data_IF_895247674633
#
_entry.id   IF_895247674633
#
_cell.length_a   1.000
_cell.length_b   1.000
_cell.length_c   1.000
_cell.angle_alpha   90.00
_cell.angle_beta   90.00
_cell.angle_gamma   90.00
#
_symmetry.space_group_name_H-M   'P 1'
#
loop_
_entity.id
_entity.type
_entity.pdbx_description
1 polymer ?
#
# COMPACT_ATOMS: atom_id res chain seq x y z
N UNK A 1 -0.54 10.12 -6.39
CA UNK A 1 0.29 9.46 -5.56
C UNK A 1 0.94 8.11 -6.60
N UNK A 2 1.48 7.54 -6.42
CA UNK A 2 2.03 6.38 -6.88
C UNK A 2 2.49 5.49 -5.75
N UNK A 3 1.68 4.06 -5.63
CA UNK A 3 1.89 3.13 -4.82
C UNK A 3 2.87 2.12 -5.58
N UNK A 4 3.51 1.65 -5.01
CA UNK A 4 4.25 0.25 -5.43
C UNK A 4 3.93 -1.02 -4.32
N UNK A 5 3.26 -2.06 -4.53
CA UNK A 5 3.37 -3.02 -3.91
C UNK A 5 4.74 -4.58 -4.21
N UNK A 6 5.79 -4.18 -3.44
CA UNK A 6 6.48 -5.61 -3.65
C UNK A 6 6.44 -6.76 -2.66
N UNK A 7 7.00 -8.06 -3.48
CA UNK A 7 6.45 -9.44 -2.21
C UNK A 7 7.92 -9.69 -2.67
N UNK A 8 8.25 -10.08 -1.53
CA UNK A 8 9.76 -11.04 -0.99
C UNK A 8 9.83 -12.15 -1.21
N UNK A 9 10.50 -13.27 -0.88
CA UNK A 9 10.65 -14.94 -1.59
C UNK A 9 10.06 -15.25 0.16
N UNK A 10 9.96 -14.44 0.84
CA UNK A 10 9.08 -14.87 2.58
C UNK A 10 7.75 -14.61 2.41
N UNK A 11 6.69 -14.68 1.21
CA UNK A 11 5.75 -14.42 1.25
C UNK A 11 5.41 -12.72 1.81
N UNK A 12 6.30 -11.91 2.76
CA UNK A 12 6.38 -10.68 2.89
C UNK A 12 6.00 -9.85 1.99
N UNK A 13 4.99 -8.70 2.28
CA UNK A 13 4.90 -7.49 1.48
C UNK A 13 5.39 -6.27 1.78
N UNK A 14 5.42 -5.52 1.28
CA UNK A 14 5.85 -4.05 1.31
C UNK A 14 5.34 -3.35 0.01
N UNK A 15 4.35 -2.20 0.82
CA UNK A 15 3.67 -1.31 0.02
C UNK A 15 3.89 -0.40 0.46
N UNK A 16 4.53 0.29 -0.34
CA UNK A 16 5.58 1.48 -0.32
C UNK A 16 5.13 3.02 -1.64
N UNK A 17 5.54 3.91 -1.65
CA UNK A 17 5.06 5.14 -2.60
C UNK A 17 6.42 5.05 -3.46
N UNK A 18 5.96 5.17 -4.99
CA UNK A 18 7.56 4.63 -6.02
C UNK A 18 8.53 5.72 -5.97
N UNK A 19 7.97 6.97 -5.50
CA UNK A 19 9.09 7.79 -4.90
C UNK A 19 9.99 7.76 -4.02
N UNK A 20 10.87 8.94 -3.84
CA UNK A 20 11.93 9.08 -2.90
C UNK A 20 11.54 8.62 -1.13
N UNK A 21 9.87 8.67 -1.17
CA UNK A 21 9.23 8.46 -0.36
C UNK A 21 9.41 7.45 0.61
N UNK A 22 9.45 6.68 -0.69
CA UNK A 22 9.35 5.20 -0.35
C UNK A 22 10.94 4.21 -0.44
N UNK A 23 11.38 5.23 -0.72
CA UNK A 23 13.56 4.85 -1.14
C UNK A 23 13.64 3.88 0.35
N UNK A 24 13.48 4.49 1.25
CA UNK A 24 13.60 3.72 2.62
C UNK A 24 13.46 2.81 3.00
N UNK A 25 11.78 1.99 2.48
CA UNK A 25 11.48 0.83 2.79
C UNK A 25 11.96 0.18 1.84
N UNK A 26 12.08 0.21 0.29
CA UNK A 26 12.88 -0.50 -0.70
C UNK A 26 14.52 -0.86 -0.29
N UNK A 27 14.84 -0.32 0.34
CA UNK A 27 16.42 -0.46 0.74
C UNK A 27 16.12 -1.23 1.90
N UNK A 28 15.35 -1.39 2.48
CA UNK A 28 14.67 -2.90 3.41
C UNK A 28 14.60 -4.25 2.47
N UNK A 29 13.92 -4.13 1.75
CA UNK A 29 13.21 -5.11 0.54
C UNK A 29 14.62 -6.01 0.67
N UNK A 30 14.19 -7.35 0.96
CA UNK A 30 15.38 -8.98 0.29
C UNK A 30 15.50 -8.72 -1.31
N UNK A 31 17.22 -8.78 -1.45
CA UNK A 31 17.46 -8.33 -2.81
C UNK A 31 16.71 -8.96 -4.46
N UNK A 32 15.81 -10.77 -3.37
CA UNK A 32 14.99 -11.03 -4.68
C UNK A 32 13.39 -10.09 -4.54
N UNK A 33 13.56 -9.31 -3.68
CA UNK A 33 12.07 -8.52 -4.03
C UNK A 33 11.73 -8.06 -5.24
N UNK A 34 10.40 -8.72 -5.54
CA UNK A 34 9.91 -8.37 -7.14
C UNK A 34 8.43 -7.06 -6.72
N UNK A 35 9.15 -6.46 -7.73
CA UNK A 35 7.17 -5.32 -7.69
C UNK A 35 6.40 -6.37 -8.21
N UNK A 36 5.03 -6.64 -8.15
CA UNK A 36 4.30 -7.30 -8.49
C UNK A 36 2.81 -6.27 -8.94
N UNK A 37 2.95 -5.02 -8.34
CA UNK A 37 1.57 -4.22 -8.31
C UNK A 37 2.46 -2.91 -8.25
N UNK A 38 1.55 -2.19 -9.15
CA UNK A 38 1.80 -0.53 -8.40
C UNK A 38 0.19 -0.12 -9.19
N UNK A 39 -0.28 0.99 -8.12
CA UNK A 39 -1.00 1.24 -8.05
C UNK A 39 -0.95 3.39 -8.12
N UNK A 40 -1.92 4.18 -9.17
CA UNK A 40 -1.78 5.46 -8.38
C UNK A 40 -3.18 5.65 -7.63
N UNK A 41 -3.35 6.29 -6.80
CA UNK A 41 -4.03 6.65 -6.02
C UNK A 41 -3.84 8.31 -5.71
N UNK A 42 -5.28 9.16 -5.18
CA UNK A 42 -4.82 9.99 -4.79
C UNK A 42 -4.86 10.55 -3.58
N UNK A 43 -5.28 9.57 -2.29
CA UNK A 43 -4.62 9.46 -0.98
C UNK A 43 -3.86 7.88 -0.56
N UNK A 44 -3.66 8.15 0.83
CA UNK A 44 -2.83 7.03 1.15
C UNK A 44 -4.42 5.79 1.56
N UNK A 45 -5.41 6.58 1.85
CA UNK A 45 -6.54 6.15 2.21
C UNK A 45 -6.93 5.03 0.91
N UNK A 46 -7.28 5.88 -0.33
CA UNK A 46 -7.44 4.95 -1.39
C UNK A 46 -6.63 4.14 -1.88
N UNK A 47 -5.26 4.20 -1.75
CA UNK A 47 -4.12 3.35 -2.01
C UNK A 47 -4.81 2.05 -1.13
N UNK A 48 -4.85 2.37 0.13
CA UNK A 48 -5.01 0.89 1.29
C UNK A 48 -6.26 0.35 0.81
N UNK A 49 -7.07 1.21 0.69
CA UNK A 49 -8.77 0.09 -0.11
C UNK A 49 -8.53 -0.93 -1.30
N UNK A 50 -7.14 0.00 -2.44
CA UNK A 50 -7.28 -0.30 -3.57
C UNK A 50 -6.22 -1.97 -2.81
N UNK A 51 -5.13 -1.42 -2.40
CA UNK A 51 -4.05 -2.26 -1.90
C UNK A 51 -5.17 -3.73 -1.37
N UNK A 52 -5.68 -3.64 0.18
CA UNK A 52 -6.86 -4.59 0.30
C UNK A 52 -7.91 -5.42 -0.84
N UNK A 53 -8.45 -4.93 -1.49
CA UNK A 53 -8.98 -5.31 -2.76
C UNK A 53 -8.55 -6.13 -3.39
N UNK A 54 -6.88 -5.87 -3.89
CA UNK A 54 -6.24 -7.01 -4.37
C UNK A 54 -5.44 -8.12 -4.06
N UNK A 55 -5.27 -7.98 -2.48
CA UNK A 55 -5.02 -9.04 -1.61
C UNK A 55 -6.26 -9.92 -1.52
N UNK A 56 -7.22 -9.36 -2.21
CA UNK A 56 -8.44 -10.70 -1.67
C UNK A 56 -8.66 -10.39 -0.71
N UNK A 57 -8.12 -9.43 0.78
CA UNK A 57 -8.30 -9.49 2.42
C UNK A 57 -9.67 -8.81 2.38
N UNK A 58 -10.32 -8.61 1.68
CA UNK A 58 -12.13 -7.40 2.03
C UNK A 58 -12.02 -6.13 1.64
N UNK A 59 -12.77 -5.37 2.27
CA UNK A 59 -13.16 -4.21 2.26
C UNK A 59 -11.79 -3.67 3.42
N UNK A 60 -11.04 -2.89 3.16
CA UNK A 60 -10.37 -1.64 3.88
C UNK A 60 -11.35 -1.16 4.88
N UNK A 61 -11.67 -2.12 6.22
CA UNK A 61 -12.42 -0.92 7.16
C UNK A 61 -11.40 0.11 8.06
N UNK A 62 -10.94 1.21 7.99
CA UNK A 62 -10.02 1.91 9.06
C UNK A 62 -11.27 2.28 10.13
N UNK A 63 -11.01 1.60 11.32
CA UNK A 63 -11.30 2.20 12.55
C UNK A 63 -11.22 3.42 12.86
N UNK A 64 -11.27 4.14 12.07
CA UNK A 64 -11.25 6.28 12.62
C UNK A 64 -12.77 6.02 12.05
N UNK A 65 -13.44 6.57 13.27
CA UNK A 65 -14.79 7.22 12.77
C UNK A 65 -14.75 7.74 11.47
N UNK A 66 -15.63 7.68 10.65
CA UNK A 66 -15.85 8.44 9.31
C UNK A 66 -16.62 10.05 10.11
N UNK A 67 -15.27 10.71 9.68
CA UNK A 67 -16.01 12.37 10.43
C UNK A 67 -17.22 12.39 10.04
N UNK A 68 -18.16 12.26 11.44
CA UNK A 68 -19.51 13.23 11.00
C UNK A 68 -19.25 14.38 10.57
N UNK A 69 -20.34 14.39 9.80
CA UNK A 69 -20.03 16.07 9.07
C UNK A 69 -20.68 16.87 9.98
N UNK A 70 -20.23 17.34 11.31
CA UNK A 70 -20.88 18.24 12.20
C UNK A 70 -22.22 19.03 11.53
N UNK A 71 -23.33 19.19 12.35
CA UNK A 71 -24.10 19.90 11.79
C UNK A 71 -24.51 21.37 11.85
#
# INVERSE_FOLDING_TARGET
>A
MNYQLWMEPDDCQTFCLSGPQGNTARKLLHPDARLVWEVEAPSHFEAMTRYYAYMQWGEYKSDLPEQEPMP
#
